data_IF_744289254626
#
_entry.id   IF_744289254626
#
_cell.length_a   1.000
_cell.length_b   1.000
_cell.length_c   1.000
_cell.angle_alpha   90.00
_cell.angle_beta   90.00
_cell.angle_gamma   90.00
#
_symmetry.space_group_name_H-M   'P 1'
#
loop_
_entity.id
_entity.type
_entity.pdbx_description
1 polymer ?
#
# COMPACT_ATOMS: atom_id res chain seq x y z
N UNK A 1 10.08 -40.53 2.44
CA UNK A 1 11.29 -39.93 1.23
C UNK A 1 10.97 -39.59 0.09
N UNK A 2 10.15 -39.82 -0.46
CA UNK A 2 9.33 -38.63 -1.98
C UNK A 2 9.15 -37.49 -1.60
N UNK A 3 8.53 -37.27 -0.69
CA UNK A 3 8.11 -36.16 -0.27
C UNK A 3 9.27 -34.88 -0.03
N UNK A 4 10.45 -34.93 0.49
CA UNK A 4 11.64 -34.19 0.45
C UNK A 4 12.30 -34.20 -0.42
N UNK A 5 12.44 -34.95 -1.75
CA UNK A 5 12.99 -34.59 -2.82
C UNK A 5 12.15 -33.98 -3.76
N UNK A 6 10.58 -33.96 -3.34
CA UNK A 6 10.49 -32.86 -4.65
C UNK A 6 10.36 -31.05 -3.63
N UNK A 7 10.25 -31.13 -2.60
CA UNK A 7 10.58 -29.76 -1.67
C UNK A 7 12.31 -29.37 -2.29
N UNK A 8 13.18 -30.43 -2.50
CA UNK A 8 14.59 -30.16 -2.67
C UNK A 8 15.03 -29.35 -4.22
N UNK A 9 14.15 -30.26 -4.71
CA UNK A 9 13.97 -30.08 -6.26
C UNK A 9 13.32 -28.69 -6.33
N UNK A 10 12.17 -28.37 -6.13
CA UNK A 10 11.51 -27.09 -6.38
C UNK A 10 12.54 -25.42 -5.61
N UNK A 11 13.23 -25.44 -4.32
CA UNK A 11 13.64 -24.81 -4.01
C UNK A 11 15.49 -24.52 -4.91
N UNK A 12 15.77 -25.80 -5.53
CA UNK A 12 16.89 -25.24 -6.42
C UNK A 12 16.29 -24.55 -7.62
N UNK A 13 15.22 -24.30 -7.61
CA UNK A 13 14.86 -22.85 -9.03
C UNK A 13 15.22 -21.81 -8.42
N UNK A 14 15.05 -21.16 -7.11
CA UNK A 14 15.28 -19.90 -6.67
C UNK A 14 16.29 -19.77 -5.96
N UNK A 15 17.11 -18.36 -6.40
CA UNK A 15 18.31 -18.04 -6.26
C UNK A 15 17.65 -16.74 -4.90
N UNK A 16 17.87 -16.93 -3.95
CA UNK A 16 17.57 -16.22 -2.73
C UNK A 16 18.71 -14.93 -2.73
N UNK A 17 18.17 -14.31 -3.36
CA UNK A 17 19.14 -13.06 -3.09
C UNK A 17 19.08 -12.44 -1.95
N UNK A 18 20.08 -12.91 -1.06
CA UNK A 18 19.70 -12.16 -0.02
C UNK A 18 20.70 -10.70 0.19
N UNK A 19 19.71 -9.47 0.21
CA UNK A 19 19.84 -8.35 0.42
C UNK A 19 20.07 -8.23 1.74
N UNK A 20 21.28 -7.41 2.06
CA UNK A 20 22.43 -7.12 3.03
C UNK A 20 21.70 -5.58 3.46
N UNK A 21 20.28 -5.46 4.01
CA UNK A 21 19.72 -4.26 4.19
C UNK A 21 20.55 -3.72 5.78
N UNK A 22 21.06 -2.67 5.96
CA UNK A 22 21.37 -1.73 7.07
C UNK A 22 19.85 -1.42 7.75
N UNK A 23 19.70 -1.09 8.82
CA UNK A 23 19.69 -0.42 9.53
C UNK A 23 19.24 1.06 9.15
N UNK A 24 18.20 1.58 8.56
CA UNK A 24 18.04 2.99 8.50
C UNK A 24 18.24 3.67 9.68
N UNK A 25 19.47 4.78 9.68
CA UNK A 25 19.60 5.86 9.76
C UNK A 25 17.98 6.83 9.98
N UNK A 26 17.18 6.70 10.84
CA UNK A 26 16.19 7.77 11.54
C UNK A 26 16.47 8.82 12.11
N UNK A 27 16.00 10.08 11.53
CA UNK A 27 16.39 10.82 12.94
C UNK A 27 14.56 10.88 13.57
N UNK A 28 15.07 10.87 15.28
CA UNK A 28 13.97 10.69 16.14
C UNK A 28 12.24 12.05 15.51
N UNK A 29 13.53 13.17 15.70
CA UNK A 29 12.57 14.44 15.29
C UNK A 29 11.98 14.17 14.22
N UNK A 30 12.22 13.99 13.08
CA UNK A 30 12.04 13.65 11.67
C UNK A 30 10.72 12.49 11.97
N UNK A 31 10.64 11.88 12.48
CA UNK A 31 9.53 10.75 12.51
C UNK A 31 8.37 11.26 14.04
N UNK A 32 8.87 11.84 14.40
CA UNK A 32 7.63 12.89 15.23
C UNK A 32 7.30 13.98 14.60
N UNK A 33 7.73 14.69 13.65
CA UNK A 33 7.39 15.79 13.02
C UNK A 33 6.26 14.90 11.58
N UNK A 34 6.49 13.87 11.27
CA UNK A 34 5.98 13.58 10.29
C UNK A 34 4.24 12.69 10.73
N UNK A 35 5.02 12.25 12.28
CA UNK A 35 3.39 11.24 13.09
C UNK A 35 2.66 12.69 13.32
N UNK A 36 3.08 14.24 14.13
CA UNK A 36 2.70 14.93 14.11
C UNK A 36 1.58 15.53 13.07
N UNK A 37 2.10 15.60 11.64
CA UNK A 37 2.06 16.46 10.34
C UNK A 37 0.91 15.82 10.17
N UNK A 38 0.85 14.37 10.57
CA UNK A 38 -0.45 13.48 9.33
C UNK A 38 -1.73 13.41 10.32
N UNK A 39 -2.96 14.10 9.46
CA UNK A 39 -4.24 14.45 10.54
C UNK A 39 -4.82 13.55 8.96
N UNK A 40 -6.27 13.20 9.71
CA UNK A 40 -7.45 13.05 8.65
C UNK A 40 -8.01 14.14 7.90
N UNK A 41 -7.28 14.51 7.10
CA UNK A 41 -7.46 15.48 5.86
C UNK A 41 -8.98 15.03 5.24
N UNK A 42 -9.90 15.91 4.91
CA UNK A 42 -11.10 15.26 4.75
C UNK A 42 -11.71 16.79 3.15
N UNK A 43 -10.81 17.61 2.97
CA UNK A 43 -10.95 18.49 2.07
C UNK A 43 -9.25 18.68 1.21
N UNK A 44 -9.60 18.75 -0.08
CA UNK A 44 -8.29 18.47 -0.98
C UNK A 44 -8.93 19.44 -1.72
N UNK A 45 -7.37 19.92 -2.25
CA UNK A 45 -7.14 21.18 -3.36
C UNK A 45 -7.14 20.40 -4.77
N UNK A 46 -8.46 20.05 -5.63
CA UNK A 46 -8.22 19.84 -6.84
C UNK A 46 -7.70 20.33 -8.30
N UNK A 47 -7.03 21.14 -7.77
CA UNK A 47 -5.75 21.82 -8.58
C UNK A 47 -4.61 21.15 -8.26
N UNK A 48 -4.38 20.66 -7.07
CA UNK A 48 -2.98 20.13 -6.77
C UNK A 48 -3.11 18.06 -6.91
N UNK A 49 -2.05 17.63 -7.96
CA UNK A 49 -1.79 16.22 -8.19
C UNK A 49 -0.52 16.08 -7.06
N UNK A 50 -0.56 14.92 -6.83
CA UNK A 50 0.58 14.14 -6.23
C UNK A 50 1.86 13.10 -7.73
N UNK A 51 3.19 13.90 -7.18
CA UNK A 51 3.75 13.85 -8.69
C UNK A 51 4.10 12.19 -8.67
N UNK A 52 4.46 11.33 -9.91
CA UNK A 52 4.36 9.97 -9.95
C UNK A 52 5.70 9.61 -9.13
N UNK A 53 6.49 10.69 -8.77
CA UNK A 53 7.47 9.86 -7.85
C UNK A 53 7.08 9.71 -6.65
N UNK A 54 6.49 10.54 -6.23
CA UNK A 54 6.30 10.69 -4.69
C UNK A 54 5.10 9.61 -4.57
N UNK A 55 3.96 9.23 -5.82
CA UNK A 55 3.17 8.55 -5.66
C UNK A 55 3.56 6.47 -5.93
N UNK A 56 4.84 6.73 -7.07
CA UNK A 56 5.42 5.11 -6.60
C UNK A 56 6.12 5.35 -5.15
N UNK A 57 6.49 5.57 -4.22
CA UNK A 57 7.23 6.21 -3.27
C UNK A 57 5.82 5.56 -2.53
N UNK A 58 4.92 5.93 -2.37
CA UNK A 58 3.81 5.96 -1.63
C UNK A 58 3.43 4.00 -1.60
N UNK A 59 3.17 3.91 -3.13
CA UNK A 59 2.77 2.35 -3.08
C UNK A 59 3.74 1.33 -2.91
N UNK A 60 4.94 1.42 -3.11
CA UNK A 60 6.35 0.65 -2.70
C UNK A 60 6.25 0.47 -1.12
N UNK A 61 6.08 1.79 -0.79
CA UNK A 61 6.13 1.77 0.92
C UNK A 61 5.19 0.47 1.41
N UNK A 62 3.40 0.80 0.75
CA UNK A 62 2.24 0.01 0.57
C UNK A 62 3.20 -1.91 0.73
N UNK A 63 3.61 -2.07 -0.16
CA UNK A 63 3.84 -2.86 -0.71
C UNK A 63 4.85 -4.10 0.19
N UNK A 64 5.58 -3.17 0.76
CA UNK A 64 6.88 -3.46 1.56
C UNK A 64 5.82 -3.47 2.88
N UNK A 65 5.19 -3.45 3.41
CA UNK A 65 4.47 -3.50 4.90
C UNK A 65 4.43 -4.88 5.02
N UNK A 66 5.05 -5.41 6.47
CA UNK A 66 4.53 -6.41 6.96
C UNK A 66 3.51 -7.04 6.89
N UNK A 67 3.61 -8.61 6.54
CA UNK A 67 2.03 -8.94 7.06
C UNK A 67 2.16 -10.17 7.45
N UNK A 68 0.85 -10.65 8.16
CA UNK A 68 0.85 -11.85 9.06
C UNK A 68 1.49 -13.09 7.65
N UNK A 69 2.23 -13.86 8.60
CA UNK A 69 3.00 -15.06 7.88
C UNK A 69 3.47 -14.37 5.99
N UNK A 70 3.78 -13.06 6.15
CA UNK A 70 3.97 -12.84 4.76
C UNK A 70 3.15 -13.37 3.18
N UNK A 71 2.45 -13.33 3.71
CA UNK A 71 0.96 -14.02 3.03
C UNK A 71 0.63 -12.18 1.68
N UNK A 72 1.07 -11.48 2.33
CA UNK A 72 0.27 -10.24 1.42
C UNK A 72 -0.90 -10.43 1.10
N UNK A 73 -1.97 -10.50 1.61
CA UNK A 73 -3.15 -10.91 1.15
C UNK A 73 -3.97 -9.58 0.95
N UNK A 74 -3.81 -8.64 0.39
CA UNK A 74 -3.93 -7.52 0.00
C UNK A 74 -3.68 -6.94 -1.42
N UNK A 75 -4.55 -6.17 -2.31
CA UNK A 75 -4.41 -5.64 -3.30
C UNK A 75 -4.64 -3.75 -3.40
N UNK A 76 -4.01 -3.29 -3.91
CA UNK A 76 -4.34 -1.78 -3.50
C UNK A 76 -5.03 -1.43 -5.30
N UNK A 77 -6.45 -0.95 -5.16
CA UNK A 77 -7.05 -0.69 -6.13
C UNK A 77 -7.31 0.89 -6.08
N UNK A 78 -6.59 1.48 -7.17
CA UNK A 78 -6.20 2.64 -7.08
C UNK A 78 -7.52 3.02 -7.83
N UNK A 79 -8.57 3.98 -7.73
CA UNK A 79 -9.47 4.52 -8.56
C UNK A 79 -9.46 6.19 -8.50
N UNK A 80 -8.94 6.30 -10.37
CA UNK A 80 -8.63 7.57 -10.52
C UNK A 80 -9.93 7.96 -11.41
N UNK A 81 -10.79 7.09 -12.43
CA UNK A 81 -12.16 7.51 -12.98
C UNK A 81 -12.78 8.29 -11.99
N UNK A 82 -13.07 9.21 -12.46
CA UNK A 82 -14.73 10.42 -11.39
C UNK A 82 -15.52 9.71 -11.49
N UNK A 83 -16.60 9.10 -12.73
CA UNK A 83 -17.59 8.06 -12.78
C UNK A 83 -17.63 7.25 -11.46
N UNK A 84 -16.47 6.48 -11.67
CA UNK A 84 -16.77 5.50 -10.18
C UNK A 84 -16.79 6.00 -8.84
N UNK A 85 -15.62 7.14 -8.90
CA UNK A 85 -15.94 7.75 -7.84
C UNK A 85 -17.43 8.68 -6.75
N UNK A 86 -17.75 8.97 -7.72
CA UNK A 86 -19.11 9.81 -8.03
C UNK A 86 -20.34 8.70 -7.71
N UNK A 87 -20.26 7.41 -8.32
CA UNK A 87 -20.87 6.55 -7.53
C UNK A 87 -21.14 5.96 -6.44
N UNK A 88 -19.44 5.75 -5.74
CA UNK A 88 -19.50 5.53 -4.56
C UNK A 88 -20.56 6.28 -3.29
N UNK A 89 -20.47 7.58 -3.66
CA UNK A 89 -20.76 8.46 -2.43
C UNK A 89 -22.04 8.06 -2.16
N UNK A 90 -23.32 6.69 -2.26
CA UNK A 90 -24.51 6.33 -2.35
C UNK A 90 -24.02 5.56 -1.57
N UNK A 91 -23.15 5.03 -0.77
CA UNK A 91 -22.48 3.55 -0.21
C UNK A 91 -21.99 3.99 1.17
N UNK A 92 -21.43 5.09 1.55
CA UNK A 92 -21.22 5.67 2.68
C UNK A 92 -20.79 7.25 2.73
N UNK A 93 -21.48 7.84 4.04
CA UNK A 93 -21.47 9.24 4.55
C UNK A 93 -19.81 9.49 4.76
N UNK A 94 -18.73 8.49 4.76
CA UNK A 94 -17.86 9.07 5.03
C UNK A 94 -16.75 9.43 3.84
N UNK A 95 -17.56 8.83 2.56
CA UNK A 95 -16.97 8.58 1.32
C UNK A 95 -16.97 10.53 0.98
N UNK A 96 -17.85 11.01 1.34
CA UNK A 96 -18.18 12.65 0.26
C UNK A 96 -16.60 12.81 0.89
N UNK A 97 -15.80 12.88 2.02
CA UNK A 97 -14.68 13.45 2.35
C UNK A 97 -13.53 13.07 1.05
N UNK A 98 -13.20 13.39 0.64
CA UNK A 98 -11.69 13.42 0.15
C UNK A 98 -11.80 12.59 -1.38
N UNK A 99 -13.25 13.24 -2.21
CA UNK A 99 -13.41 12.18 -3.31
C UNK A 99 -12.62 13.08 -4.46
N UNK A 100 -12.34 14.83 -4.05
CA UNK A 100 -11.30 15.95 -4.58
C UNK A 100 -9.89 15.36 -4.37
N UNK A 101 -9.31 14.74 -3.94
CA UNK A 101 -7.74 13.93 -3.86
C UNK A 101 -7.53 13.48 -4.92
N UNK A 102 -6.25 13.45 -5.30
CA UNK A 102 -5.64 13.62 -6.10
C UNK A 102 -5.79 11.85 -6.53
N UNK A 103 -5.39 10.82 -5.67
CA UNK A 103 -5.56 9.44 -5.53
C UNK A 103 -6.37 9.22 -4.98
N UNK A 104 -7.16 7.72 -4.78
CA UNK A 104 -8.39 7.11 -3.99
C UNK A 104 -7.99 6.23 -4.10
N UNK A 105 -7.67 5.10 -2.95
CA UNK A 105 -7.62 3.72 -3.51
C UNK A 105 -8.40 3.28 -1.82
N UNK A 106 -8.49 2.20 -2.96
CA UNK A 106 -8.92 0.99 -1.93
C UNK A 106 -8.86 -0.29 -1.96
N UNK A 107 -8.37 -1.13 -0.51
CA UNK A 107 -8.24 -1.52 0.38
C UNK A 107 -8.78 -2.33 -0.15
N UNK A 108 -8.43 -4.08 -1.26
CA UNK A 108 -9.00 -5.47 -1.18
C UNK A 108 -8.52 -6.03 -0.46
N UNK A 109 -9.19 -7.34 0.56
CA UNK A 109 -8.24 -8.20 1.00
C UNK A 109 -8.84 -9.68 0.28
N UNK A 110 -8.17 -10.77 0.73
CA UNK A 110 -8.32 -12.05 0.67
C UNK A 110 -9.16 -12.68 0.77
N UNK A 111 -10.50 -13.06 0.51
CA UNK A 111 -11.75 -13.84 1.29
C UNK A 111 -11.45 -15.65 1.54
N UNK A 112 -11.72 -15.87 2.82
CA UNK A 112 -11.06 -16.78 3.17
C UNK A 112 -12.50 -18.12 1.92
N UNK A 113 -11.67 -18.39 0.98
CA UNK A 113 -12.60 -19.56 0.11
C UNK A 113 -12.12 -21.05 0.96
#
# INVERSE_FOLDING_TARGET
MIFFIIMEVYMSKYEIENVKLTAPKLDRNDLEYAMTYRYACKKFDSNKTISEEDWNAILRAARLAPTSLGFEPFELLVIQNPEIREKMKAHGWGIHAGLEASHFVVFLTRKKV
#
